data_IF_176554731123
#
_entry.id   IF_176554731123
#
_cell.length_a   1.000
_cell.length_b   1.000
_cell.length_c   1.000
_cell.angle_alpha   90.00
_cell.angle_beta   90.00
_cell.angle_gamma   90.00
#
_symmetry.space_group_name_H-M   'P 1'
#
loop_
_entity.id
_entity.type
_entity.pdbx_description
1 polymer ?
#
# COMPACT_ATOMS: atom_id res chain seq x y z
N UNK A 1 2.79 1.71 -31.87
CA UNK A 1 2.16 0.74 -32.32
C UNK A 1 1.16 1.07 -33.41
N UNK A 2 1.14 -0.18 -34.41
CA UNK A 2 0.58 -0.38 -36.09
C UNK A 2 -0.76 0.25 -36.04
N UNK A 3 -0.92 1.42 -36.29
CA UNK A 3 -2.55 1.72 -36.72
C UNK A 3 -3.21 0.82 -37.37
N UNK A 4 -4.56 0.43 -36.74
CA UNK A 4 -5.19 -0.46 -37.18
C UNK A 4 -6.56 0.68 -37.93
N UNK A 5 -6.63 -0.56 -39.30
CA UNK A 5 -7.11 -0.17 -40.24
C UNK A 5 -8.83 -0.54 -39.82
N UNK A 6 -10.04 0.27 -40.41
CA UNK A 6 -10.97 -0.10 -40.28
C UNK A 6 -11.39 -1.04 -41.57
N UNK A 7 -10.89 -0.97 -42.41
CA UNK A 7 -11.06 -2.09 -43.97
C UNK A 7 -10.53 -3.40 -43.88
N UNK A 8 -8.87 -3.35 -42.54
CA UNK A 8 -8.64 -4.48 -42.33
C UNK A 8 -8.83 -4.94 -41.38
N UNK A 9 -10.17 -4.32 -40.46
CA UNK A 9 -10.85 -5.37 -39.65
C UNK A 9 -11.79 -5.98 -40.50
N UNK A 10 -12.49 -5.19 -41.17
CA UNK A 10 -13.54 -5.42 -41.70
C UNK A 10 -13.59 -6.94 -42.92
N UNK A 11 -12.32 -6.80 -43.52
CA UNK A 11 -11.82 -8.14 -44.30
C UNK A 11 -11.68 -9.22 -43.53
N UNK A 12 -10.90 -8.65 -41.89
CA UNK A 12 -10.85 -9.98 -40.85
C UNK A 12 -12.03 -10.84 -40.76
N UNK A 13 -13.43 -10.06 -40.77
CA UNK A 13 -14.76 -10.59 -40.12
C UNK A 13 -15.30 -11.40 -41.00
N UNK A 14 -15.29 -10.48 -42.45
CA UNK A 14 -15.52 -11.48 -43.35
C UNK A 14 -14.82 -12.70 -43.82
N UNK A 15 -13.50 -12.72 -43.78
CA UNK A 15 -12.45 -13.99 -44.34
C UNK A 15 -12.46 -14.61 -42.72
N UNK A 16 -12.32 -14.16 -41.62
CA UNK A 16 -12.17 -15.01 -40.21
C UNK A 16 -13.69 -15.33 -39.57
N UNK A 17 -14.64 -15.56 -40.33
CA UNK A 17 -16.07 -16.31 -40.10
C UNK A 17 -16.26 -16.69 -38.80
N UNK A 18 -15.71 -17.80 -38.39
CA UNK A 18 -15.79 -18.91 -37.39
C UNK A 18 -15.12 -18.63 -36.26
N UNK A 19 -13.63 -17.83 -36.43
CA UNK A 19 -12.60 -17.58 -35.36
C UNK A 19 -12.58 -16.53 -34.73
N UNK A 20 -13.39 -15.62 -35.42
CA UNK A 20 -13.70 -14.47 -34.45
C UNK A 20 -12.88 -13.19 -34.68
N UNK A 21 -11.83 -13.46 -35.85
CA UNK A 21 -10.28 -13.31 -35.94
C UNK A 21 -10.15 -11.41 -35.73
N UNK A 22 -11.28 -10.88 -36.35
CA UNK A 22 -11.52 -9.29 -36.15
C UNK A 22 -11.62 -9.02 -34.45
N UNK A 23 -11.64 -9.64 -33.89
CA UNK A 23 -11.70 -9.50 -32.49
C UNK A 23 -10.22 -9.59 -31.63
N UNK A 24 -9.43 -10.48 -32.28
CA UNK A 24 -7.89 -10.93 -31.98
C UNK A 24 -7.53 -9.77 -32.77
N UNK A 25 -7.28 -9.20 -33.75
CA UNK A 25 -6.84 -8.08 -34.15
C UNK A 25 -7.51 -6.83 -33.45
N UNK A 26 -8.23 -6.70 -33.13
CA UNK A 26 -8.95 -5.56 -32.68
C UNK A 26 -8.49 -5.79 -30.73
N UNK A 27 -7.29 -6.91 -30.13
CA UNK A 27 -7.40 -6.83 -29.10
C UNK A 27 -7.55 -7.02 -27.78
N UNK A 28 -8.95 -6.69 -28.33
CA UNK A 28 -10.37 -7.42 -26.95
C UNK A 28 -10.35 -9.01 -26.70
N UNK A 29 -9.33 -9.78 -26.23
CA UNK A 29 -8.37 -10.90 -25.85
C UNK A 29 -10.40 -11.68 -25.06
N UNK A 30 -10.61 -11.02 -24.41
CA UNK A 30 -12.30 -11.22 -23.30
C UNK A 30 -13.02 -11.39 -24.25
N UNK A 31 -13.55 -10.69 -25.18
CA UNK A 31 -14.85 -10.64 -25.95
C UNK A 31 -14.44 -11.91 -27.28
N UNK A 32 -13.22 -12.20 -27.73
CA UNK A 32 -12.60 -12.63 -28.37
C UNK A 32 -13.18 -14.73 -27.64
N UNK A 33 -12.26 -14.41 -26.88
CA UNK A 33 -12.71 -15.77 -25.76
C UNK A 33 -13.57 -16.33 -25.77
N UNK A 34 -14.82 -15.26 -24.98
CA UNK A 34 -16.49 -15.45 -25.42
C UNK A 34 -16.55 -15.93 -26.32
N UNK A 35 -16.27 -15.36 -27.46
CA UNK A 35 -17.01 -15.52 -29.20
C UNK A 35 -16.65 -17.22 -28.94
N UNK A 36 -15.47 -18.24 -28.92
CA UNK A 36 -14.86 -18.77 -29.38
C UNK A 36 -15.43 -19.85 -28.49
N UNK A 37 -15.99 -19.97 -26.84
CA UNK A 37 -16.22 -20.59 -26.20
C UNK A 37 -18.06 -20.98 -26.67
N UNK A 38 -18.61 -19.94 -27.27
CA UNK A 38 -19.84 -19.89 -27.62
C UNK A 38 -20.09 -20.52 -29.03
N UNK A 39 -18.89 -21.22 -29.81
CA UNK A 39 -19.13 -21.16 -31.24
C UNK A 39 -19.46 -20.68 -32.02
N UNK A 40 -19.71 -19.32 -32.09
CA UNK A 40 -20.37 -18.24 -32.77
C UNK A 40 -21.13 -18.48 -32.91
N UNK A 41 -22.04 -18.26 -31.57
CA UNK A 41 -23.96 -17.83 -31.68
C UNK A 41 -24.44 -17.95 -33.38
N UNK A 42 -24.88 -19.00 -33.87
CA UNK A 42 -25.52 -19.15 -34.82
C UNK A 42 -25.91 -17.86 -35.80
N UNK A 43 -24.94 -17.52 -36.28
CA UNK A 43 -24.86 -16.28 -37.70
C UNK A 43 -25.20 -15.21 -36.96
N UNK A 44 -26.49 -14.79 -35.93
CA UNK A 44 -27.19 -13.69 -35.83
C UNK A 44 -25.40 -12.49 -34.95
N UNK A 45 -24.97 -13.50 -33.81
CA UNK A 45 -23.92 -12.36 -33.98
C UNK A 45 -22.91 -12.00 -34.89
N UNK A 46 -22.88 -12.52 -35.91
CA UNK A 46 -21.74 -12.12 -37.22
C UNK A 46 -22.52 -10.95 -37.83
N UNK A 47 -23.90 -11.35 -38.22
CA UNK A 47 -24.44 -10.14 -38.52
C UNK A 47 -24.51 -8.64 -37.75
N UNK A 48 -24.81 -8.86 -36.41
CA UNK A 48 -24.46 -8.01 -35.83
C UNK A 48 -23.66 -6.96 -35.51
N UNK A 49 -22.21 -7.97 -35.67
CA UNK A 49 -21.18 -6.95 -35.71
C UNK A 49 -20.58 -6.56 -37.03
N UNK A 50 -21.09 -7.40 -38.00
CA UNK A 50 -20.72 -6.39 -39.43
C UNK A 50 -21.30 -5.37 -39.30
N UNK A 51 -23.14 -5.10 -38.74
CA UNK A 51 -23.92 -3.88 -38.96
C UNK A 51 -23.25 -2.50 -38.30
N UNK A 52 -22.90 -3.29 -36.51
CA UNK A 52 -21.97 -2.28 -35.99
C UNK A 52 -20.70 -1.86 -36.50
N UNK A 53 -19.60 -2.56 -37.31
CA UNK A 53 -18.20 -2.22 -37.91
C UNK A 53 -19.18 -1.46 -38.80
N UNK A 54 -19.82 -1.81 -39.76
CA UNK A 54 -20.06 -1.08 -41.24
C UNK A 54 -20.82 0.89 -40.81
N UNK A 55 -21.85 0.89 -39.55
CA UNK A 55 -22.28 1.99 -39.53
C UNK A 55 -21.81 2.85 -38.25
N UNK A 56 -20.94 2.08 -37.30
CA UNK A 56 -20.02 2.96 -36.62
C UNK A 56 -18.76 3.25 -36.82
N UNK A 57 -18.91 4.13 -36.89
CA UNK A 57 -17.78 4.91 -37.64
C UNK A 57 -16.60 5.16 -36.13
N UNK A 58 -17.14 5.25 -35.02
CA UNK A 58 -16.42 4.96 -33.98
C UNK A 58 -16.41 3.45 -32.95
N UNK A 59 -16.32 2.53 -33.37
CA UNK A 59 -16.01 1.20 -33.12
C UNK A 59 -14.88 1.11 -32.89
N UNK A 60 -13.93 1.17 -33.51
CA UNK A 60 -12.32 0.93 -33.24
C UNK A 60 -12.13 2.28 -32.44
N UNK A 61 -12.61 3.37 -32.32
CA UNK A 61 -12.17 3.91 -31.38
C UNK A 61 -12.22 3.83 -30.02
N UNK A 62 -13.29 3.17 -29.72
CA UNK A 62 -14.10 2.43 -28.35
C UNK A 62 -13.27 1.40 -28.09
N UNK A 63 -12.89 0.85 -29.11
CA UNK A 63 -11.50 -0.37 -28.74
C UNK A 63 -10.23 0.58 -27.98
N UNK A 64 -9.94 1.37 -28.52
CA UNK A 64 -8.31 2.20 -27.84
C UNK A 64 -8.59 2.64 -26.32
N UNK A 65 -9.86 2.72 -26.11
CA UNK A 65 -10.36 3.01 -24.95
C UNK A 65 -9.79 2.19 -23.48
N UNK A 66 -10.37 0.87 -24.40
CA UNK A 66 -10.17 -0.02 -23.06
C UNK A 66 -8.43 -0.42 -23.43
N UNK A 67 -8.05 -0.48 -24.24
CA UNK A 67 -6.40 -0.18 -23.86
C UNK A 67 -6.11 0.84 -23.06
N UNK A 68 -6.63 1.85 -22.95
CA UNK A 68 -6.24 3.36 -22.26
C UNK A 68 -6.26 2.72 -20.69
N UNK A 69 -7.57 2.13 -20.58
CA UNK A 69 -7.84 2.52 -19.00
C UNK A 69 -6.58 1.41 -18.29
N UNK A 70 -6.18 0.01 -19.27
CA UNK A 70 -4.60 -0.33 -18.78
C UNK A 70 -3.66 0.04 -18.58
N UNK A 71 -3.45 1.39 -19.11
CA UNK A 71 -2.77 2.26 -18.91
C UNK A 71 -2.53 3.21 -17.85
N UNK A 72 -4.59 3.33 -17.17
CA UNK A 72 -4.40 4.51 -16.25
C UNK A 72 -4.08 3.33 -14.82
N UNK A 73 -4.38 2.57 -14.87
CA UNK A 73 -4.00 2.03 -13.78
C UNK A 73 -2.30 1.38 -13.19
N UNK A 74 -1.48 1.82 -14.40
CA UNK A 74 -0.26 1.82 -14.36
C UNK A 74 0.32 2.53 -13.59
N UNK A 75 -0.81 4.04 -14.16
CA UNK A 75 -0.07 5.55 -13.70
C UNK A 75 -0.75 5.97 -12.16
N UNK A 76 -1.54 4.96 -11.82
CA UNK A 76 -2.45 4.96 -10.31
C UNK A 76 -1.27 4.31 -9.84
N UNK A 77 -0.65 3.45 -9.86
CA UNK A 77 0.26 2.51 -9.14
C UNK A 77 1.94 3.08 -8.68
N UNK A 78 1.88 4.23 -9.99
CA UNK A 78 3.52 4.73 -9.90
C UNK A 78 3.08 5.96 -9.06
N UNK A 79 1.85 6.45 -9.13
CA UNK A 79 1.56 7.58 -8.18
C UNK A 79 1.46 7.45 -6.51
N UNK A 80 0.88 5.64 -6.15
CA UNK A 80 0.77 5.34 -5.12
C UNK A 80 2.23 4.87 -4.76
N UNK A 81 3.23 4.57 -5.33
CA UNK A 81 4.58 4.30 -5.02
C UNK A 81 5.19 5.42 -4.76
N UNK A 82 4.96 6.53 -5.26
CA UNK A 82 5.86 7.55 -4.95
C UNK A 82 5.19 8.69 -3.53
N UNK A 83 3.52 8.58 -3.48
CA UNK A 83 3.00 8.79 -2.04
C UNK A 83 3.55 7.98 -0.96
N UNK A 84 3.60 6.72 -0.64
CA UNK A 84 4.53 5.87 0.31
C UNK A 84 5.98 6.70 -0.20
N UNK A 85 6.74 6.58 -0.60
CA UNK A 85 8.14 6.99 -0.33
C UNK A 85 8.40 8.46 0.09
N UNK A 86 7.38 9.15 -0.70
CA UNK A 86 7.40 10.99 0.40
C UNK A 86 7.31 10.54 1.45
N UNK A 87 6.33 9.85 1.94
CA UNK A 87 5.70 9.66 3.61
C UNK A 87 6.61 9.06 4.43
N UNK A 88 7.44 7.85 3.63
CA UNK A 88 8.95 7.30 4.17
C UNK A 88 9.82 8.71 4.34
N UNK A 89 10.22 9.32 3.56
CA UNK A 89 10.93 10.21 3.99
C UNK A 89 10.77 11.17 4.75
N UNK A 90 9.11 12.06 4.86
CA UNK A 90 8.73 13.21 5.70
C UNK A 90 9.28 11.87 7.13
N UNK A 91 8.16 10.54 7.27
CA UNK A 91 8.89 10.05 8.93
C UNK A 91 9.96 9.94 8.81
N UNK A 92 11.07 9.48 8.17
CA UNK A 92 12.31 10.26 8.16
C UNK A 92 13.24 11.07 9.13
N UNK A 93 12.43 12.24 8.55
CA UNK A 93 12.69 13.90 8.64
C UNK A 93 12.06 14.07 10.37
N UNK A 94 11.16 13.41 10.43
CA UNK A 94 10.34 13.11 11.95
C UNK A 94 10.69 12.77 12.93
N UNK A 95 11.23 11.91 12.82
CA UNK A 95 12.34 10.89 13.56
C UNK A 95 13.56 12.29 13.52
N UNK A 96 13.25 13.40 14.43
CA UNK A 96 14.27 14.04 14.96
C UNK A 96 15.92 13.39 15.33
N UNK A 97 16.88 13.85 15.30
CA UNK A 97 18.16 13.50 15.55
C UNK A 97 18.01 12.99 16.90
N UNK A 98 18.27 11.21 17.39
CA UNK A 98 18.22 10.07 18.42
C UNK A 98 18.57 11.37 19.60
N UNK A 99 18.09 11.37 20.73
CA UNK A 99 18.48 11.67 22.38
C UNK A 99 20.29 11.05 22.61
N UNK A 100 21.43 11.65 22.59
CA UNK A 100 22.32 11.14 22.73
C UNK A 100 22.78 11.51 24.01
N UNK A 101 23.61 10.47 25.02
CA UNK A 101 24.18 10.74 26.40
C UNK A 101 24.83 12.29 26.26
N UNK A 102 24.95 12.30 27.11
CA UNK A 102 25.84 14.17 27.37
C UNK A 102 27.41 13.62 27.66
N UNK A 103 27.52 12.37 28.10
CA UNK A 103 28.77 12.01 28.70
C UNK A 103 29.87 10.79 27.78
N UNK A 104 29.29 10.26 26.72
CA UNK A 104 29.18 8.81 25.69
C UNK A 104 28.81 9.51 24.42
N UNK A 105 28.18 10.17 24.20
CA UNK A 105 27.43 9.80 23.24
C UNK A 105 26.64 8.82 22.17
N UNK A 106 26.66 7.93 23.08
CA UNK A 106 25.39 6.84 22.58
C UNK A 106 23.94 6.58 22.74
N UNK A 107 23.33 6.19 21.77
CA UNK A 107 21.84 6.41 21.70
C UNK A 107 21.08 5.67 21.88
N UNK A 108 21.44 4.60 23.15
CA UNK A 108 21.02 3.46 23.69
C UNK A 108 20.34 4.19 25.15
N UNK A 109 19.40 4.78 25.04
CA UNK A 109 18.97 4.88 26.56
C UNK A 109 17.83 4.11 27.14
N UNK A 110 17.65 3.75 28.56
CA UNK A 110 16.95 3.35 29.26
C UNK A 110 16.29 3.66 30.55
N UNK A 111 15.02 3.60 30.68
CA UNK A 111 14.57 4.12 31.44
C UNK A 111 14.19 3.40 32.88
N UNK A 112 14.80 4.23 34.06
CA UNK A 112 14.75 3.80 35.17
C UNK A 112 13.92 4.67 36.81
N UNK A 113 13.39 3.88 37.63
CA UNK A 113 12.88 3.88 38.44
C UNK A 113 13.75 4.37 39.84
N UNK A 114 13.68 5.81 40.53
CA UNK A 114 14.40 5.67 42.21
C UNK A 114 14.07 4.14 42.40
N UNK A 115 14.93 3.51 43.27
CA UNK A 115 15.40 3.08 44.16
C UNK A 115 14.06 2.82 45.16
N UNK A 116 13.71 1.75 45.76
CA UNK A 116 12.59 1.03 46.84
C UNK A 116 12.71 2.18 48.06
N UNK A 117 11.27 3.02 47.77
CA UNK A 117 10.88 3.63 49.23
C UNK A 117 10.30 3.03 50.02
N UNK A 118 11.01 3.01 51.09
CA UNK A 118 10.32 2.46 52.62
C UNK A 118 9.43 2.88 52.91
N UNK A 119 9.36 4.51 53.16
CA UNK A 119 8.15 5.06 53.57
C UNK A 119 7.19 4.53 52.82
N UNK A 120 7.28 4.39 51.60
CA UNK A 120 5.86 4.00 50.96
C UNK A 120 5.36 2.32 51.22
N UNK A 121 6.72 1.47 51.12
CA UNK A 121 6.35 0.66 50.93
C UNK A 121 5.98 -0.16 52.18
N UNK A 122 5.98 0.88 53.96
CA UNK A 122 4.82 0.74 55.31
C UNK A 122 4.29 1.31 54.67
N UNK A 123 3.67 2.59 54.42
CA UNK A 123 2.51 2.74 54.22
C UNK A 123 1.24 1.81 53.66
N UNK A 124 2.20 1.72 52.23
CA UNK A 124 1.58 0.10 51.44
C UNK A 124 1.02 -1.27 52.65
N UNK A 125 2.39 -1.47 53.18
CA UNK A 125 2.29 -2.42 54.15
C UNK A 125 1.35 -2.86 55.23
N UNK A 126 0.92 -1.43 55.53
CA UNK A 126 -0.40 -1.01 56.85
C UNK A 126 -1.42 -1.05 56.33
N UNK A 127 -1.54 -0.67 55.18
CA UNK A 127 -2.98 -0.55 54.45
C UNK A 127 -2.98 -1.52 53.52
N UNK A 128 -2.68 -2.23 53.08
CA UNK A 128 -2.87 -3.31 52.28
C UNK A 128 -1.86 -4.53 52.58
N UNK A 129 -1.25 -4.70 53.44
CA UNK A 129 -0.76 -5.73 53.82
C UNK A 129 0.27 -6.06 53.06
N UNK A 130 1.16 -7.21 52.87
CA UNK A 130 2.59 -7.49 52.28
C UNK A 130 2.38 -7.31 50.79
N UNK A 131 1.24 -7.61 50.02
CA UNK A 131 1.05 -7.14 48.38
C UNK A 131 1.01 -5.47 48.49
N UNK A 132 0.46 -4.93 49.17
CA UNK A 132 0.53 -3.13 49.53
C UNK A 132 1.61 -2.81 49.63
N UNK A 133 2.91 -3.70 50.73
CA UNK A 133 4.34 -3.37 50.74
C UNK A 133 4.82 -3.33 49.41
N UNK A 134 4.82 -4.32 48.90
CA UNK A 134 5.58 -4.31 47.22
C UNK A 134 5.15 -3.35 46.29
N UNK A 135 3.86 -3.19 46.15
CA UNK A 135 3.40 -2.05 45.23
C UNK A 135 3.85 -0.89 45.49
N UNK A 136 4.04 -0.57 46.55
CA UNK A 136 4.32 0.73 47.65
C UNK A 136 5.26 1.03 47.39
N UNK A 137 6.30 -0.04 47.50
CA UNK A 137 7.66 0.28 47.83
C UNK A 137 8.50 0.31 45.86
N UNK A 138 7.74 -0.71 44.92
CA UNK A 138 8.23 -0.30 43.55
C UNK A 138 8.25 0.67 42.47
N UNK A 139 6.60 1.23 43.61
CA UNK A 139 5.78 2.47 42.75
C UNK A 139 6.71 3.99 42.89
N UNK A 140 7.52 4.06 42.13
CA UNK A 140 8.56 5.47 42.39
C UNK A 140 7.97 6.43 41.41
N UNK A 141 7.25 7.57 41.60
CA UNK A 141 6.91 8.93 40.51
C UNK A 141 8.43 9.22 39.86
N UNK A 142 9.75 8.92 40.39
CA UNK A 142 10.63 9.70 39.44
C UNK A 142 11.33 8.94 38.94
N UNK A 143 10.88 9.26 37.49
CA UNK A 143 11.91 8.56 36.46
C UNK A 143 12.83 9.29 35.92
N UNK A 144 14.22 8.43 35.53
CA UNK A 144 15.48 8.87 35.19
C UNK A 144 15.59 8.03 33.86
N UNK A 145 16.55 8.71 32.76
CA UNK A 145 17.34 8.31 31.68
C UNK A 145 18.26 7.61 32.26
N UNK A 146 19.01 6.51 31.71
CA UNK A 146 20.00 6.07 32.07
C UNK A 146 20.76 5.29 30.41
N UNK A 147 22.02 5.73 30.31
CA UNK A 147 22.70 5.70 29.52
C UNK A 147 23.23 3.96 29.07
N UNK A 148 22.86 3.26 28.37
CA UNK A 148 23.58 1.96 28.79
C UNK A 148 24.92 1.20 28.06
N UNK A 149 24.92 2.86 27.59
CA UNK A 149 26.43 2.43 27.45
C UNK A 149 27.71 2.80 28.25
N UNK A 150 27.14 3.96 28.85
CA UNK A 150 28.19 4.48 30.29
C UNK A 150 27.78 4.31 31.33
N UNK A 151 26.30 4.51 31.63
CA UNK A 151 25.70 4.20 32.87
C UNK A 151 25.44 5.88 33.84
N UNK A 152 25.47 6.51 33.10
CA UNK A 152 25.29 7.78 33.62
C UNK A 152 23.69 8.19 33.82
N UNK A 153 23.03 9.06 34.69
CA UNK A 153 21.70 9.26 34.74
C UNK A 153 21.39 10.54 34.92
N UNK A 154 20.52 10.80 33.98
CA UNK A 154 19.43 12.41 34.01
C UNK A 154 18.36 12.72 34.38
N UNK A 155 17.51 13.33 34.82
CA UNK A 155 16.56 13.97 34.61
C UNK A 155 16.05 14.20 33.31
N UNK A 156 14.47 13.56 32.53
CA UNK A 156 13.53 13.91 31.40
C UNK A 156 13.38 15.06 31.56
N UNK A 157 13.73 16.25 30.42
CA UNK A 157 12.74 17.10 30.58
C UNK A 157 13.09 18.50 31.34
N UNK A 158 14.49 18.42 31.96
CA UNK A 158 14.99 19.56 31.91
C UNK A 158 16.10 19.49 31.57
N UNK A 159 16.31 20.96 30.27
CA UNK A 159 16.77 21.40 29.50
C UNK A 159 17.25 22.29 30.03
#
# INVERSE_FOLDING_TARGET
MKEKNKVTALLLCIFGFIFGLHHWYLGNWKKALLFTITAGGLYIWWIHDIIRLAFDKNYISNYKTCTSFKEEWQKDLEMQRRKIEIEKEIKRSKMGQPVQCPKCGCTSIGMTNKKLSLGRAATGGFLFGTAGAMVGGVTSKKLFNVCQGCGYRWQPGKR
#
